data_IF_391765658607
#
_entry.id   IF_391765658607
#
_cell.length_a   1.000
_cell.length_b   1.000
_cell.length_c   1.000
_cell.angle_alpha   90.00
_cell.angle_beta   90.00
_cell.angle_gamma   90.00
#
_symmetry.space_group_name_H-M   'P 1'
#
loop_
_entity.id
_entity.type
_entity.pdbx_description
1 polymer ?
#
# COMPACT_ATOMS: atom_id res chain seq x y z
N UNK A 1 3.91 10.67 4.37
CA UNK A 1 4.80 11.49 2.92
C UNK A 1 4.00 11.22 2.13
N UNK A 2 4.16 12.49 0.73
CA UNK A 2 3.53 12.46 -0.58
C UNK A 2 4.07 11.02 -1.46
N UNK A 3 3.53 10.90 -2.60
CA UNK A 3 4.33 10.08 -3.29
C UNK A 3 5.71 10.19 -3.82
N UNK A 4 5.92 11.12 -4.34
CA UNK A 4 7.71 11.29 -4.62
C UNK A 4 8.94 10.98 -3.58
N UNK A 5 7.82 12.24 -2.16
CA UNK A 5 8.82 11.84 -0.86
C UNK A 5 8.86 10.36 -0.68
N UNK A 6 7.66 9.55 -0.97
CA UNK A 6 7.67 8.01 -0.47
C UNK A 6 8.78 7.45 -1.08
N UNK A 7 8.57 7.40 -2.57
CA UNK A 7 9.73 6.86 -3.45
C UNK A 7 11.47 7.93 -2.85
N UNK A 8 11.25 8.95 -2.62
CA UNK A 8 12.85 9.43 -2.20
C UNK A 8 13.52 8.87 -0.94
N UNK A 9 12.48 8.69 -0.10
CA UNK A 9 12.85 8.17 1.15
C UNK A 9 12.97 6.55 0.89
N UNK A 10 12.51 5.90 0.40
CA UNK A 10 12.66 4.46 -0.34
C UNK A 10 13.58 4.29 -1.28
N UNK A 11 14.48 5.17 -1.83
CA UNK A 11 15.89 5.30 -2.54
C UNK A 11 17.12 5.34 -1.32
N UNK A 12 17.18 6.18 -0.54
CA UNK A 12 17.54 6.47 0.51
C UNK A 12 17.98 5.10 1.95
N UNK A 13 16.76 4.42 2.11
CA UNK A 13 16.42 3.35 2.63
C UNK A 13 16.08 2.08 2.19
N UNK A 14 16.05 1.63 0.92
CA UNK A 14 16.11 0.30 0.42
C UNK A 14 16.28 -0.81 1.02
N UNK A 15 17.81 -0.35 1.38
CA UNK A 15 18.11 -2.29 1.86
C UNK A 15 18.15 -2.00 3.79
N UNK A 16 17.13 -0.97 4.40
CA UNK A 16 16.81 -1.13 5.40
C UNK A 16 15.48 -1.84 5.25
N UNK A 17 14.54 -1.04 4.79
CA UNK A 17 13.32 -1.43 4.30
C UNK A 17 12.96 -2.67 4.21
N UNK A 18 13.75 -3.49 2.80
CA UNK A 18 13.46 -5.03 2.61
C UNK A 18 14.37 -6.30 3.89
N UNK A 19 15.52 -5.40 4.32
CA UNK A 19 15.73 -6.20 5.90
C UNK A 19 14.73 -6.36 7.40
N UNK A 20 13.55 -5.25 6.64
CA UNK A 20 12.75 -5.23 8.17
C UNK A 20 11.67 -5.24 7.84
N UNK A 21 11.24 -6.22 6.71
CA UNK A 21 9.31 -6.51 6.51
C UNK A 21 8.80 -5.29 6.47
N UNK A 22 9.36 -4.12 5.51
CA UNK A 22 8.51 -2.90 5.99
C UNK A 22 8.60 -2.31 4.62
N UNK A 23 7.01 -2.24 4.99
CA UNK A 23 6.49 -1.31 3.31
C UNK A 23 6.22 -0.22 3.59
N UNK A 24 6.46 0.56 1.88
CA UNK A 24 5.64 1.63 1.72
C UNK A 24 4.30 2.19 1.19
N UNK A 25 3.58 2.28 1.93
CA UNK A 25 1.96 2.06 1.66
C UNK A 25 1.38 3.07 1.81
N UNK A 26 0.47 3.23 0.76
CA UNK A 26 -0.47 4.47 1.10
C UNK A 26 -1.71 3.34 0.75
N UNK A 27 -2.59 4.08 1.87
CA UNK A 27 -4.22 3.42 1.75
C UNK A 27 -5.45 4.05 1.50
N UNK A 28 -6.20 4.03 0.82
CA UNK A 28 -7.57 4.58 0.46
C UNK A 28 -8.71 3.59 0.93
N UNK A 29 -9.56 4.64 1.04
CA UNK A 29 -11.28 4.11 1.25
C UNK A 29 -11.99 4.93 -0.03
N UNK A 30 -12.65 4.07 -0.99
CA UNK A 30 -13.72 4.56 -2.01
C UNK A 30 -14.77 4.51 -1.66
N UNK A 31 -15.74 5.04 -2.52
CA UNK A 31 -17.16 5.45 -2.48
C UNK A 31 -17.80 3.88 -2.61
N UNK A 32 -16.95 2.89 -3.76
CA UNK A 32 -17.94 1.87 -4.02
C UNK A 32 -17.87 0.31 -3.06
N UNK A 33 -17.09 1.38 -1.98
CA UNK A 33 -16.94 0.37 -0.57
C UNK A 33 -15.54 -0.46 -0.58
N UNK A 34 -14.58 -0.10 -1.13
CA UNK A 34 -13.37 -0.99 -1.75
C UNK A 34 -12.50 -0.29 -0.49
N UNK A 35 -11.28 -0.69 -0.42
CA UNK A 35 -9.86 0.01 0.28
C UNK A 35 -8.79 -0.53 -1.28
N UNK A 36 -8.45 0.20 -1.03
CA UNK A 36 -7.11 0.53 -2.12
C UNK A 36 -5.86 0.50 -1.06
N UNK A 37 -4.95 -0.26 -1.74
CA UNK A 37 -3.68 -0.13 -0.96
C UNK A 37 -2.71 0.03 -2.33
N UNK A 38 -1.69 1.28 -2.21
CA UNK A 38 -0.44 1.25 -3.40
C UNK A 38 0.65 0.91 -2.11
N UNK A 39 1.34 -0.14 -2.54
CA UNK A 39 2.54 -0.66 -2.21
C UNK A 39 3.89 0.36 -3.21
N UNK A 40 4.13 0.87 -2.79
CA UNK A 40 5.63 1.11 -3.27
C UNK A 40 7.17 0.51 -3.36
N UNK A 41 7.76 0.34 -4.30
CA UNK A 41 9.10 -0.39 -4.14
C UNK A 41 10.14 0.15 -5.48
N UNK A 42 11.40 -0.04 -5.09
CA UNK A 42 12.76 0.09 -6.34
C UNK A 42 12.91 -1.45 -6.45
N UNK A 43 13.42 -1.57 -7.51
CA UNK A 43 13.98 -2.77 -8.13
C UNK A 43 15.75 -2.36 -7.97
N UNK A 44 16.43 -2.43 -6.87
CA UNK A 44 17.67 -2.57 -6.93
C UNK A 44 18.63 -3.39 -7.31
N UNK A 45 18.04 -5.09 -7.68
CA UNK A 45 18.99 -5.90 -7.62
C UNK A 45 19.99 -5.67 -9.07
N UNK A 46 21.07 -5.41 -8.70
CA UNK A 46 21.94 -5.61 -9.65
C UNK A 46 21.77 -4.60 -10.99
N UNK A 47 21.00 -3.56 -10.99
CA UNK A 47 21.15 -2.34 -11.87
C UNK A 47 21.46 -3.07 -13.17
N UNK A 48 20.09 -3.75 -13.83
CA UNK A 48 20.16 -4.76 -14.90
C UNK A 48 20.58 -3.68 -15.93
N UNK A 49 21.67 -3.48 -16.88
CA UNK A 49 21.91 -2.26 -17.76
C UNK A 49 21.97 -0.89 -17.32
N UNK A 50 22.52 -0.77 -15.69
CA UNK A 50 22.65 0.72 -15.27
C UNK A 50 21.39 1.63 -15.22
N UNK A 51 20.02 0.61 -15.07
CA UNK A 51 18.81 1.14 -15.26
C UNK A 51 18.02 1.14 -13.57
N UNK A 52 16.77 2.07 -13.16
CA UNK A 52 16.70 1.65 -11.75
C UNK A 52 15.20 1.99 -12.31
N UNK A 53 14.44 1.20 -11.52
CA UNK A 53 12.84 0.72 -11.54
C UNK A 53 12.19 1.17 -10.71
N UNK A 54 10.84 2.09 -10.68
CA UNK A 54 10.33 2.30 -9.53
C UNK A 54 8.72 1.97 -10.11
N UNK A 55 8.41 1.05 -8.95
CA UNK A 55 7.50 0.12 -8.64
C UNK A 55 6.49 0.67 -8.04
N UNK A 56 5.18 0.14 -8.33
CA UNK A 56 3.99 0.08 -7.50
C UNK A 56 3.22 -0.71 -8.00
N UNK A 57 2.96 -1.63 -6.83
CA UNK A 57 1.90 -2.66 -6.23
C UNK A 57 0.42 -1.92 -5.99
N UNK A 58 -0.65 -2.18 -6.84
CA UNK A 58 -1.76 -1.47 -6.32
C UNK A 58 -2.69 -2.69 -6.11
N UNK A 59 -3.43 -3.15 -5.03
CA UNK A 59 -4.41 -3.47 -4.91
C UNK A 59 -5.51 -3.07 -4.12
N UNK A 60 -7.10 -3.39 -4.61
CA UNK A 60 -7.99 -3.10 -4.39
C UNK A 60 -9.08 -4.46 -3.70
N UNK A 61 -9.64 -4.20 -2.78
CA UNK A 61 -11.23 -5.23 -2.51
C UNK A 61 -11.93 -4.40 -1.39
N UNK A 62 -12.79 -5.42 -1.22
CA UNK A 62 -14.12 -5.58 -0.01
C UNK A 62 -13.97 -6.21 0.67
N UNK A 63 -13.93 -5.76 2.27
CA UNK A 63 -14.32 -6.14 3.65
C UNK A 63 -15.39 -7.28 3.18
N UNK A 64 -15.24 -8.58 3.77
CA UNK A 64 -16.47 -10.04 3.47
C UNK A 64 -16.52 -9.99 1.71
N UNK A 65 -15.50 -9.86 1.38
CA UNK A 65 -15.70 -10.12 -0.27
C UNK A 65 -14.25 -11.30 -0.60
N UNK A 66 -14.54 -12.23 -1.55
CA UNK A 66 -13.46 -12.87 -2.49
C UNK A 66 -12.97 -11.96 -3.75
N UNK A 67 -13.60 -11.01 -3.69
CA UNK A 67 -13.03 -10.11 -4.64
C UNK A 67 -11.96 -8.88 -4.89
N UNK A 68 -10.95 -8.91 -5.62
CA UNK A 68 -10.44 -7.83 -5.74
C UNK A 68 -9.81 -7.47 -7.19
N UNK A 69 -8.82 -6.59 -6.83
CA UNK A 69 -8.28 -5.79 -8.25
C UNK A 69 -6.68 -5.96 -8.07
N UNK A 70 -5.54 -6.77 -8.87
CA UNK A 70 -4.12 -6.24 -8.65
C UNK A 70 -4.05 -6.11 -9.38
N UNK A 71 -3.16 -4.92 -9.81
CA UNK A 71 -2.04 -4.45 -10.86
C UNK A 71 -0.82 -4.21 -10.45
N UNK A 72 0.20 -4.46 -11.30
CA UNK A 72 1.48 -3.90 -11.47
C UNK A 72 1.95 -2.69 -12.67
N UNK A 73 2.66 -1.70 -11.65
CA UNK A 73 3.08 -0.65 -12.75
C UNK A 73 4.54 -0.80 -12.76
N UNK A 74 5.40 0.00 -13.40
CA UNK A 74 6.71 -0.14 -13.07
C UNK A 74 6.79 1.25 -14.26
N UNK A 75 8.08 1.71 -13.87
CA UNK A 75 8.42 3.19 -14.81
C UNK A 75 10.07 3.72 -14.39
N UNK A 76 10.26 4.09 -15.30
CA UNK A 76 12.20 4.33 -15.62
C UNK A 76 12.06 5.81 -14.84
N UNK A 77 11.12 6.43 -14.64
CA UNK A 77 11.37 7.39 -13.66
C UNK A 77 9.84 7.55 -13.06
N UNK A 78 9.56 8.38 -11.59
CA UNK A 78 8.81 8.47 -11.67
C UNK A 78 7.16 8.98 -12.06
N UNK A 79 7.80 10.43 -12.25
CA UNK A 79 6.63 10.25 -13.54
C UNK A 79 6.11 9.82 -14.69
N UNK A 80 6.98 8.55 -15.27
CA UNK A 80 6.13 8.07 -15.96
C UNK A 80 5.50 6.23 -15.33
N UNK A 81 5.71 6.49 -14.16
CA UNK A 81 5.09 5.53 -13.15
C UNK A 81 3.67 6.19 -12.73
N UNK A 82 3.81 7.48 -12.60
CA UNK A 82 2.44 8.40 -12.45
C UNK A 82 1.38 8.41 -13.50
N UNK A 83 2.09 8.43 -14.63
CA UNK A 83 0.86 8.57 -15.83
C UNK A 83 -0.06 7.34 -15.73
N UNK A 84 0.82 6.11 -14.99
CA UNK A 84 -0.12 4.88 -14.97
C UNK A 84 -0.66 4.59 -14.11
N UNK A 85 -0.66 5.50 -12.94
CA UNK A 85 -0.84 5.03 -11.53
C UNK A 85 -2.99 5.58 -11.58
N UNK A 86 -3.63 5.15 -10.83
CA UNK A 86 -4.75 5.59 -10.48
C UNK A 86 -4.71 7.06 -9.99
N UNK A 87 -5.85 7.95 -10.09
CA UNK A 87 -5.36 8.91 -9.81
C UNK A 87 -5.31 9.29 -8.47
N UNK A 88 -6.07 8.93 -7.57
CA UNK A 88 -6.20 8.73 -6.20
C UNK A 88 -4.43 8.50 -5.74
N UNK A 89 -3.84 7.64 -6.23
CA UNK A 89 -2.45 7.40 -5.76
C UNK A 89 -1.70 8.24 -5.66
N UNK A 90 -1.75 9.61 -6.25
CA UNK A 90 -1.07 10.49 -6.32
C UNK A 90 -1.50 11.17 -4.74
N UNK A 91 -3.09 11.57 -4.13
CA UNK A 91 -3.36 12.28 -3.38
C UNK A 91 -3.04 11.56 -2.19
N UNK A 92 -2.34 10.18 -2.28
CA UNK A 92 -2.53 9.24 -1.05
C UNK A 92 -1.32 10.00 0.76
N UNK A 93 -1.62 9.43 1.11
CA UNK A 93 -0.50 9.50 2.35
C UNK A 93 0.40 8.37 2.99
N UNK A 94 1.45 8.47 2.38
CA UNK A 94 2.23 7.06 2.14
C UNK A 94 3.05 6.92 3.52
N UNK A 95 3.05 6.37 3.78
CA UNK A 95 3.58 5.67 5.23
C UNK A 95 4.50 4.24 5.28
N UNK A 96 6.02 4.11 5.96
CA UNK A 96 6.08 2.98 5.84
C UNK A 96 6.06 2.46 7.66
N UNK A 97 5.21 0.88 7.31
CA UNK A 97 4.82 -0.09 8.01
C UNK A 97 5.80 -1.36 8.21
N UNK A 98 5.91 -1.77 9.36
CA UNK A 98 6.22 -2.64 9.56
C UNK A 98 5.44 -3.95 9.98
N UNK A 99 5.76 -5.17 9.08
CA UNK A 99 4.84 -5.78 9.14
C UNK A 99 5.33 -7.01 9.78
N UNK A 100 4.36 -8.01 10.68
CA UNK A 100 5.48 -9.12 11.07
C UNK A 100 5.10 -10.66 9.76
N UNK A 101 3.77 -10.22 9.02
CA UNK A 101 3.48 -10.94 7.74
C UNK A 101 3.55 -9.99 6.65
N UNK A 102 3.87 -10.80 5.45
CA UNK A 102 3.76 -9.98 3.96
C UNK A 102 2.21 -9.68 3.50
N UNK A 103 2.16 -8.62 3.31
CA UNK A 103 0.64 -8.04 3.44
C UNK A 103 0.23 -8.23 1.77
N UNK A 104 1.33 -8.47 0.73
CA UNK A 104 0.87 -8.81 -0.43
C UNK A 104 0.01 -9.71 -0.53
N UNK A 105 -1.12 -10.08 -1.53
CA UNK A 105 -1.60 -10.95 -1.62
C UNK A 105 -3.14 -11.28 -0.52
N UNK A 106 -3.07 -10.35 0.87
CA UNK A 106 -3.87 -10.90 2.09
C UNK A 106 -4.67 -9.94 1.11
N UNK A 107 -6.33 -10.42 1.87
CA UNK A 107 -7.34 -9.87 1.82
C UNK A 107 -7.16 -8.49 2.81
N UNK A 108 -8.84 -7.35 2.33
CA UNK A 108 -8.79 -6.45 2.66
C UNK A 108 -8.44 -6.58 4.35
N UNK A 109 -9.34 -7.22 4.52
CA UNK A 109 -9.54 -6.96 5.95
C UNK A 109 -8.03 -7.58 7.01
N UNK A 110 -7.22 -8.43 6.42
CA UNK A 110 -5.83 -9.13 6.31
C UNK A 110 -4.81 -8.09 6.84
N UNK A 111 -4.91 -7.47 5.59
CA UNK A 111 -3.86 -6.42 4.77
C UNK A 111 -4.15 -4.77 6.07
N UNK A 112 -5.57 -4.65 6.46
CA UNK A 112 -6.00 -3.62 7.20
C UNK A 112 -5.29 -3.89 8.65
N UNK A 113 -5.49 -4.95 8.99
CA UNK A 113 -4.95 -5.61 10.15
C UNK A 113 -3.42 -5.34 10.42
N UNK A 114 -2.85 -5.88 9.59
CA UNK A 114 -1.54 -5.74 9.83
C UNK A 114 -0.79 -4.09 9.69
N UNK A 115 -1.53 -3.17 8.72
CA UNK A 115 -1.37 -2.24 8.87
C UNK A 115 -1.66 -1.70 9.77
N UNK A 116 -3.03 -1.55 11.09
CA UNK A 116 -3.31 -1.23 12.02
C UNK A 116 -3.63 -2.38 13.09
N UNK A 117 -3.15 -2.39 13.84
CA UNK A 117 -2.85 -3.66 14.84
C UNK A 117 -3.93 -3.45 16.06
N UNK A 118 -4.75 -1.58 16.03
CA UNK A 118 -5.25 -1.37 16.46
C UNK A 118 -6.68 -2.53 16.20
N UNK A 119 -6.73 -2.58 15.29
CA UNK A 119 -8.04 -3.10 14.55
C UNK A 119 -8.45 -4.28 15.25
N UNK A 120 -9.53 -4.63 15.41
CA UNK A 120 -10.10 -6.04 16.13
C UNK A 120 -9.82 -7.19 15.35
N UNK A 121 -9.43 -8.43 15.38
CA UNK A 121 -9.06 -9.53 14.87
C UNK A 121 -10.25 -9.42 14.11
N UNK A 122 -10.16 -10.01 12.67
CA UNK A 122 -10.96 -10.13 12.02
C UNK A 122 -11.85 -11.71 11.96
N UNK A 123 -10.68 -12.39 12.07
CA UNK A 123 -11.64 -14.10 12.39
C UNK A 123 -12.47 -14.26 13.71
N UNK A 124 -12.60 -13.10 14.45
CA UNK A 124 -13.46 -13.26 15.94
C UNK A 124 -14.46 -11.97 16.32
N UNK A 125 -14.13 -11.03 15.07
CA UNK A 125 -15.18 -9.69 15.78
C UNK A 125 -16.19 -9.74 14.40
N UNK A 126 -17.31 -8.97 14.17
CA UNK A 126 -17.99 -8.65 13.52
C UNK A 126 -17.32 -7.15 12.52
N UNK A 127 -17.52 -8.32 11.41
CA UNK A 127 -16.78 -7.29 10.13
C UNK A 127 -17.84 -5.86 9.81
N UNK A 128 -18.85 -5.87 10.03
CA UNK A 128 -19.01 -4.58 9.91
C UNK A 128 -18.47 -3.55 11.32
N UNK A 129 -18.59 -4.05 12.35
CA UNK A 129 -18.03 -3.00 13.30
C UNK A 129 -16.36 -2.93 12.92
N UNK A 130 -15.73 -3.78 12.57
CA UNK A 130 -13.84 -3.88 11.90
C UNK A 130 -14.01 -2.85 10.96
N UNK A 131 -15.12 -3.04 9.55
CA UNK A 131 -14.72 -1.97 8.96
C UNK A 131 -15.50 -0.18 9.13
N UNK A 132 -16.42 -0.18 9.83
CA UNK A 132 -16.44 1.13 10.76
C UNK A 132 -14.93 2.06 10.83
N UNK A 133 -14.27 1.21 11.68
CA UNK A 133 -13.23 1.29 12.55
C UNK A 133 -11.93 1.72 11.29
N UNK A 134 -12.12 0.53 10.57
CA UNK A 134 -10.93 0.88 9.81
C UNK A 134 -10.89 1.69 8.65
N UNK A 135 -12.38 2.34 7.99
CA UNK A 135 -12.74 3.50 7.71
C UNK A 135 -12.16 4.75 8.44
N UNK A 136 -12.39 5.06 9.40
CA UNK A 136 -12.15 5.91 10.20
C UNK A 136 -10.39 5.82 10.56
N UNK A 137 -9.35 4.58 10.56
CA UNK A 137 -8.43 5.29 10.80
C UNK A 137 -7.67 5.42 9.00
N UNK A 138 -8.15 4.86 8.40
CA UNK A 138 -7.70 5.52 6.76
C UNK A 138 -7.97 6.41 6.42
N UNK A 139 -9.43 7.33 6.55
CA UNK A 139 -9.74 8.81 6.29
C UNK A 139 -8.68 9.56 7.57
N UNK A 140 -8.54 9.49 8.11
CA UNK A 140 -7.60 10.08 9.53
C UNK A 140 -6.51 10.00 8.47
N UNK A 141 -5.64 9.33 7.76
CA UNK A 141 -4.24 9.29 7.35
C UNK A 141 -4.38 10.62 5.74
N UNK A 142 -5.45 10.56 5.02
CA UNK A 142 -5.24 11.03 4.08
C UNK A 142 -5.73 12.48 4.46
N UNK A 143 -6.46 12.91 5.05
CA UNK A 143 -6.64 14.23 5.78
C UNK A 143 -5.75 15.14 6.22
#
# INVERSE_FOLDING_TARGET
MKLKDAFDYILDKNNALSGFNAYMIGVAYEDNDSFLFVNLTIDDEEIENNTLYYHAHVTSGKIQSSEGEEDFYSGETIEDLLDQLPSIASDLSYHVYKVDEDVLGLSSEYTLKALFPRLPNPDIHDLDDFKVEAIKLVSMLNH
#
